data_IF_577545297672
#
_entry.id   IF_577545297672
#
_cell.length_a   1.000
_cell.length_b   1.000
_cell.length_c   1.000
_cell.angle_alpha   90.00
_cell.angle_beta   90.00
_cell.angle_gamma   90.00
#
_symmetry.space_group_name_H-M   'P 1'
#
loop_
_entity.id
_entity.type
_entity.pdbx_description
1 polymer ?
#
# COMPACT_ATOMS: atom_id res chain seq x y z
N UNK A 1 21.99 -26.83 -12.17
CA UNK A 1 20.43 -26.09 -12.60
C UNK A 1 20.97 -25.01 -11.40
N UNK A 2 20.73 -24.08 -12.65
CA UNK A 2 20.60 -22.37 -11.90
C UNK A 2 18.93 -22.50 -10.93
N UNK A 3 19.02 -22.04 -10.14
CA UNK A 3 16.84 -22.49 -8.95
C UNK A 3 16.73 -20.87 -10.27
N UNK A 4 15.88 -21.60 -11.02
CA UNK A 4 14.64 -20.75 -11.35
C UNK A 4 14.36 -19.23 -9.98
N UNK A 5 14.83 -18.24 -11.05
CA UNK A 5 14.73 -16.88 -10.21
C UNK A 5 12.88 -17.23 -9.79
N UNK A 6 12.68 -16.96 -8.47
CA UNK A 6 11.49 -17.43 -7.85
C UNK A 6 10.41 -16.47 -8.22
N UNK A 7 9.30 -17.02 -8.36
CA UNK A 7 8.15 -15.85 -8.91
C UNK A 7 7.93 -15.02 -7.91
N UNK A 8 8.19 -14.94 -6.97
CA UNK A 8 8.12 -14.15 -5.44
C UNK A 8 9.23 -13.06 -5.62
N UNK A 9 9.92 -13.01 -5.70
CA UNK A 9 11.23 -11.95 -5.69
C UNK A 9 11.06 -11.33 -7.41
N UNK A 10 10.11 -11.52 -8.14
CA UNK A 10 9.64 -10.89 -9.82
C UNK A 10 8.44 -10.06 -9.05
N UNK A 11 7.62 -10.85 -8.54
CA UNK A 11 6.67 -10.26 -7.78
C UNK A 11 6.82 -8.84 -7.06
N UNK A 12 7.72 -9.08 -6.34
CA UNK A 12 8.31 -8.17 -5.27
C UNK A 12 8.88 -7.11 -5.74
N UNK A 13 9.67 -7.29 -6.88
CA UNK A 13 10.17 -6.32 -7.80
C UNK A 13 9.25 -5.45 -8.77
N UNK A 14 8.47 -6.16 -9.22
CA UNK A 14 7.61 -5.27 -9.78
C UNK A 14 6.37 -4.38 -8.80
N UNK A 15 6.05 -4.96 -7.67
CA UNK A 15 5.54 -4.44 -6.68
C UNK A 15 6.45 -2.87 -6.04
N UNK A 16 7.65 -3.27 -5.78
CA UNK A 16 8.81 -2.22 -5.50
C UNK A 16 8.87 -1.26 -7.03
N UNK A 17 8.51 -1.39 -8.04
CA UNK A 17 9.00 -0.43 -9.22
C UNK A 17 6.90 0.22 -8.93
N UNK A 18 5.79 -0.59 -8.74
CA UNK A 18 5.06 0.27 -8.55
C UNK A 18 4.59 1.31 -7.36
N UNK A 19 5.61 0.82 -6.80
CA UNK A 19 5.32 1.52 -5.36
C UNK A 19 6.12 2.92 -5.63
N UNK A 20 7.72 2.93 -5.97
CA UNK A 20 8.50 3.91 -6.80
C UNK A 20 7.69 4.81 -7.65
N UNK A 21 7.12 4.43 -8.25
CA UNK A 21 6.51 5.43 -9.77
C UNK A 21 4.82 5.90 -8.76
N UNK A 22 3.91 5.14 -7.72
CA UNK A 22 3.35 5.96 -7.34
C UNK A 22 4.05 7.04 -6.30
N UNK A 23 5.12 7.11 -5.51
CA UNK A 23 5.78 7.81 -4.85
C UNK A 23 6.00 8.56 -5.96
N UNK A 24 6.95 8.89 -7.31
CA UNK A 24 7.09 10.23 -8.47
C UNK A 24 6.27 10.66 -8.58
N UNK A 25 4.88 10.26 -8.54
CA UNK A 25 3.47 10.98 -9.15
C UNK A 25 2.74 11.63 -7.77
N UNK A 26 3.19 11.32 -6.52
CA UNK A 26 2.49 12.69 -5.91
C UNK A 26 3.44 13.83 -5.98
N UNK A 27 2.76 15.01 -5.61
CA UNK A 27 2.46 16.16 -5.63
C UNK A 27 3.25 16.45 -3.91
N UNK A 28 4.27 16.33 -3.48
CA UNK A 28 5.12 16.44 -2.37
C UNK A 28 5.21 17.96 -1.70
N UNK A 29 4.64 18.91 -2.16
CA UNK A 29 4.83 20.08 -2.49
C UNK A 29 3.52 20.61 -2.15
N UNK A 30 2.40 20.34 -2.90
CA UNK A 30 1.29 20.86 -2.54
C UNK A 30 0.35 20.19 -1.54
N UNK A 31 0.64 19.67 -0.61
CA UNK A 31 0.03 19.01 0.51
C UNK A 31 -0.76 19.80 1.61
N UNK A 32 -2.11 19.41 1.71
CA UNK A 32 -3.03 20.34 2.21
C UNK A 32 -3.67 21.06 2.10
N UNK A 33 -4.25 21.58 0.75
CA UNK A 33 -4.72 22.81 0.43
C UNK A 33 -6.18 22.21 1.41
N UNK A 34 -6.12 22.90 2.66
CA UNK A 34 -7.22 23.18 3.63
C UNK A 34 -8.44 24.20 2.33
N UNK A 35 -9.71 23.70 1.43
CA UNK A 35 -9.99 24.48 1.67
C UNK A 35 -11.45 24.92 2.67
N UNK A 36 -10.72 25.66 3.63
CA UNK A 36 -11.50 26.27 4.60
C UNK A 36 -10.96 27.34 5.50
N UNK A 37 -11.06 28.19 5.82
CA UNK A 37 -10.74 29.25 7.34
C UNK A 37 -10.54 28.18 8.60
N UNK A 38 -8.96 28.13 8.66
CA UNK A 38 -9.10 27.94 10.38
C UNK A 38 -9.62 27.25 10.92
N UNK A 39 -8.51 26.56 11.71
CA UNK A 39 -9.40 25.16 13.05
C UNK A 39 -10.33 25.67 13.82
N UNK A 40 -10.42 27.47 14.10
CA UNK A 40 -11.28 27.89 15.29
C UNK A 40 -12.57 28.00 14.73
N UNK A 41 -13.36 27.83 13.99
CA UNK A 41 -14.21 28.54 12.92
C UNK A 41 -14.90 26.48 12.70
N UNK A 42 -16.08 26.07 13.20
CA UNK A 42 -16.55 24.30 12.95
C UNK A 42 -17.57 24.60 12.06
N UNK A 43 -17.47 25.61 10.55
CA UNK A 43 -18.78 24.85 9.71
C UNK A 43 -18.46 24.68 8.60
N UNK A 44 -17.11 24.74 8.60
CA UNK A 44 -16.47 23.76 7.29
C UNK A 44 -16.20 22.50 7.26
N UNK A 45 -16.54 21.70 6.43
CA UNK A 45 -15.79 20.46 5.93
C UNK A 45 -14.29 20.39 5.71
N UNK A 46 -13.44 20.35 6.32
CA UNK A 46 -11.94 20.30 6.10
C UNK A 46 -11.51 19.04 5.09
N UNK A 47 -12.21 18.96 3.77
CA UNK A 47 -11.73 18.52 2.69
C UNK A 47 -9.82 18.26 2.63
N UNK A 48 -8.82 17.32 3.10
CA UNK A 48 -8.28 17.07 2.61
C UNK A 48 -7.80 16.73 1.49
N UNK A 49 -7.29 17.75 0.58
CA UNK A 49 -7.00 16.98 -0.69
C UNK A 49 -5.38 16.45 -1.13
N UNK A 50 -5.58 15.29 -1.32
CA UNK A 50 -4.10 15.17 -1.68
C UNK A 50 -3.54 15.31 -3.34
N UNK A 51 -3.64 16.35 -3.78
CA UNK A 51 -2.91 16.76 -5.24
C UNK A 51 -1.89 15.28 -5.82
N UNK A 52 -2.03 14.58 -6.68
CA UNK A 52 -1.26 13.56 -7.81
C UNK A 52 -1.03 14.74 -8.99
N UNK A 53 0.39 14.75 -9.37
CA UNK A 53 0.70 14.94 -10.87
C UNK A 53 0.14 14.25 -11.32
N UNK A 54 -0.20 12.45 -11.24
CA UNK A 54 -1.11 11.47 -12.30
C UNK A 54 -1.45 11.17 -11.20
N UNK A 55 -3.02 11.25 -11.40
CA UNK A 55 -3.98 10.29 -10.65
C UNK A 55 -4.38 9.06 -11.54
N UNK A 56 -4.23 7.59 -11.27
CA UNK A 56 -4.65 6.78 -12.38
C UNK A 56 -6.11 6.69 -12.42
N UNK A 57 -6.44 6.68 -13.67
CA UNK A 57 -7.79 5.88 -13.98
C UNK A 57 -8.96 5.30 -13.37
N UNK A 58 -9.82 5.15 -12.92
CA UNK A 58 -10.43 4.12 -12.35
C UNK A 58 -10.13 2.74 -13.08
N UNK A 59 -10.01 2.61 -14.01
CA UNK A 59 -10.05 1.24 -14.89
C UNK A 59 -8.51 0.63 -14.58
N UNK A 60 -7.36 1.97 -14.54
CA UNK A 60 -6.25 1.69 -14.06
C UNK A 60 -5.85 1.13 -12.31
N UNK A 61 -6.56 1.56 -11.93
CA UNK A 61 -6.55 1.33 -10.33
C UNK A 61 -7.26 -0.18 -10.20
N UNK A 62 -8.07 -0.12 -10.81
CA UNK A 62 -8.89 -1.55 -10.74
C UNK A 62 -8.37 -2.42 -10.86
N UNK A 63 -8.07 -2.47 -12.04
CA UNK A 63 -6.56 -3.64 -12.86
C UNK A 63 -5.67 -4.06 -11.42
N UNK A 64 -4.86 -2.49 -11.11
CA UNK A 64 -4.07 -2.78 -10.20
C UNK A 64 -4.67 -3.39 -9.01
N UNK A 65 -5.55 -3.33 -8.15
CA UNK A 65 -5.58 -3.41 -7.05
C UNK A 65 -6.11 -5.39 -7.17
N UNK A 66 -7.10 -5.55 -8.33
CA UNK A 66 -7.28 -6.97 -8.10
C UNK A 66 -6.20 -7.71 -8.22
N UNK A 67 -4.99 -7.00 -8.86
CA UNK A 67 -4.02 -8.40 -9.21
C UNK A 67 -2.87 -8.67 -7.53
N UNK A 68 -3.25 -7.11 -6.99
CA UNK A 68 -2.59 -7.38 -5.34
C UNK A 68 -3.66 -8.18 -4.39
N UNK A 69 -4.95 -7.98 -4.79
CA UNK A 69 -5.91 -8.59 -3.97
C UNK A 69 -6.01 -10.19 -4.43
N UNK A 70 -5.57 -11.34 -5.48
CA UNK A 70 -5.73 -12.42 -5.80
C UNK A 70 -4.31 -12.57 -5.43
N UNK A 71 -3.12 -11.82 -5.54
CA UNK A 71 -1.94 -12.46 -4.75
C UNK A 71 -1.88 -12.13 -3.04
N UNK A 72 -2.55 -11.54 -2.64
CA UNK A 72 -2.57 -11.84 -1.24
C UNK A 72 -3.71 -12.44 -0.61
N UNK A 73 -4.64 -13.31 -1.63
CA UNK A 73 -5.29 -14.69 -1.47
C UNK A 73 -4.36 -15.75 -1.11
N UNK A 74 -3.97 -15.82 -2.39
CA UNK A 74 -3.00 -16.88 -2.51
C UNK A 74 -1.91 -16.63 -1.21
N UNK A 75 -1.71 -15.86 -0.78
CA UNK A 75 -0.42 -15.56 0.42
C UNK A 75 -0.93 -15.97 1.99
N UNK A 76 -2.34 -15.69 1.88
CA UNK A 76 -3.67 -16.34 2.98
C UNK A 76 -3.59 -17.88 3.03
N UNK A 77 -3.69 -18.19 1.47
CA UNK A 77 -3.63 -19.60 1.23
C UNK A 77 -2.95 -20.69 1.46
N UNK A 78 -1.29 -19.95 1.55
CA UNK A 78 -0.22 -20.47 1.79
C UNK A 78 0.04 -20.89 3.58
N UNK A 79 -0.32 -19.39 3.70
CA UNK A 79 -0.54 -19.64 5.16
C UNK A 79 -0.89 -20.70 6.06
N UNK A 80 -2.16 -20.69 5.70
CA UNK A 80 -3.07 -21.80 5.88
C UNK A 80 -2.58 -22.92 5.93
N UNK A 81 -2.11 -23.10 4.77
CA UNK A 81 -1.46 -24.82 4.79
C UNK A 81 -0.39 -24.41 5.51
N UNK A 82 0.56 -23.70 5.36
CA UNK A 82 1.86 -23.86 6.45
C UNK A 82 1.48 -24.41 8.04
N UNK A 83 0.65 -22.98 8.35
CA UNK A 83 -0.32 -23.70 9.82
C UNK A 83 -0.75 -24.78 9.79
N UNK A 84 -1.46 -25.68 9.07
CA UNK A 84 -1.93 -26.88 9.16
C UNK A 84 -0.50 -27.87 9.57
N UNK A 85 0.18 -27.46 8.49
CA UNK A 85 1.42 -28.80 8.33
C UNK A 85 2.08 -28.80 9.86
N UNK A 86 2.44 -27.01 10.19
CA UNK A 86 3.52 -27.53 11.11
C UNK A 86 2.52 -27.69 12.12
N UNK A 87 0.94 -27.29 13.11
CA UNK A 87 0.17 -27.37 14.14
C UNK A 87 -0.66 -28.56 14.03
N UNK A 88 -1.21 -29.22 12.86
CA UNK A 88 -2.31 -29.72 12.31
C UNK A 88 -3.85 -29.53 12.85
N UNK A 89 -3.45 -28.24 12.69
CA UNK A 89 -4.73 -27.58 13.08
C UNK A 89 -5.09 -26.02 11.72
N UNK A 90 -6.44 -25.92 11.73
CA UNK A 90 -6.87 -25.35 10.57
C UNK A 90 -6.74 -23.55 11.11
N UNK A 91 -5.75 -22.88 10.41
CA UNK A 91 -5.90 -21.41 10.54
C UNK A 91 -7.17 -20.83 10.64
N UNK A 92 -7.16 -20.02 11.75
CA UNK A 92 -8.62 -19.39 12.21
C UNK A 92 -8.47 -17.86 12.03
N UNK A 93 -9.46 -17.00 12.44
CA UNK A 93 -9.54 -15.70 12.27
C UNK A 93 -8.29 -15.03 13.95
N UNK A 94 -9.18 -15.71 14.38
CA UNK A 94 -8.83 -15.65 16.11
C UNK A 94 -6.99 -15.65 15.86
N UNK A 95 -6.52 -17.08 15.45
CA UNK A 95 -4.87 -17.19 15.91
C UNK A 95 -4.30 -16.18 14.96
N UNK A 96 -4.94 -15.68 13.69
CA UNK A 96 -4.59 -14.33 13.08
C UNK A 96 -4.74 -13.43 13.82
N UNK A 97 -5.45 -12.84 14.54
CA UNK A 97 -5.37 -11.97 15.31
C UNK A 97 -4.20 -11.80 16.61
N UNK A 98 -3.94 -13.01 17.20
CA UNK A 98 -3.46 -13.82 18.33
C UNK A 98 -1.84 -12.81 17.64
N UNK A 99 -1.78 -13.20 16.45
CA UNK A 99 -0.47 -13.47 15.39
C UNK A 99 -0.37 -12.23 14.54
N UNK A 100 -0.34 -11.16 15.21
CA UNK A 100 -0.73 -9.60 14.38
C UNK A 100 0.26 -9.51 13.12
N UNK A 101 1.22 -10.36 12.63
CA UNK A 101 1.34 -10.35 11.54
C UNK A 101 0.52 -11.15 10.39
N UNK A 102 -0.47 -12.21 11.18
CA UNK A 102 -1.14 -12.41 9.85
C UNK A 102 -2.66 -12.10 9.74
N UNK A 103 -3.28 -11.27 10.77
CA UNK A 103 -4.42 -10.65 10.81
C UNK A 103 -4.28 -9.38 9.77
N UNK A 104 -3.30 -8.59 9.13
CA UNK A 104 -3.28 -7.65 8.17
C UNK A 104 -3.65 -8.25 7.16
N UNK A 105 -3.23 -9.36 6.41
CA UNK A 105 -3.70 -9.71 5.10
C UNK A 105 -5.29 -9.63 4.92
N UNK A 106 -5.88 -10.12 6.26
CA UNK A 106 -7.23 -10.09 6.22
C UNK A 106 -7.79 -8.88 5.87
N UNK A 107 -6.94 -7.21 6.59
CA UNK A 107 -7.81 -5.81 6.45
C UNK A 107 -7.26 -5.37 5.19
N UNK A 108 -5.92 -5.67 4.44
CA UNK A 108 -6.26 -5.60 3.23
C UNK A 108 -7.27 -6.14 2.37
N UNK A 109 -7.34 -7.23 2.54
CA UNK A 109 -7.92 -8.37 1.26
C UNK A 109 -9.85 -7.29 1.71
N UNK A 110 -9.88 -6.79 3.32
CA UNK A 110 -11.28 -6.49 2.99
C UNK A 110 -11.52 -4.86 2.51
N UNK A 111 -10.38 -4.20 2.87
CA UNK A 111 -10.09 -2.92 1.84
C UNK A 111 -9.98 -3.03 0.64
N UNK A 112 -9.27 -3.78 -0.07
CA UNK A 112 -9.41 -3.97 -1.35
C UNK A 112 -10.68 -4.93 -2.15
N UNK A 113 -11.39 -5.57 -1.58
CA UNK A 113 -12.71 -5.75 -1.73
C UNK A 113 -13.94 -4.62 -2.23
N UNK A 114 -13.73 -3.73 -0.78
CA UNK A 114 -14.70 -2.28 -1.04
C UNK A 114 -14.29 -1.56 -2.41
N UNK A 115 -12.76 -1.36 -2.20
CA UNK A 115 -12.54 -0.35 -3.21
C UNK A 115 -12.78 -1.20 -4.74
N UNK A 116 -12.33 -2.34 -4.99
CA UNK A 116 -12.44 -2.80 -6.69
C UNK A 116 -14.80 -2.77 -6.88
N UNK A 117 -15.01 -3.08 -5.78
CA UNK A 117 -16.67 -2.25 -5.87
C UNK A 117 -17.43 -1.23 -6.17
N UNK A 118 -16.34 -0.11 -5.53
CA UNK A 118 -16.21 1.12 -5.77
C UNK A 118 -15.95 1.36 -7.08
N UNK A 119 -14.94 1.00 -7.73
CA UNK A 119 -14.11 1.29 -8.70
C UNK A 119 -14.83 0.45 -10.01
N UNK A 120 -15.95 -0.38 -9.68
CA UNK A 120 -16.87 -0.94 -10.78
C UNK A 120 -17.92 -0.48 -10.64
N UNK A 121 -18.54 0.36 -10.14
CA UNK A 121 -19.32 1.02 -10.06
C UNK A 121 -19.80 1.82 -11.71
N UNK A 122 -21.32 1.70 -11.89
CA UNK A 122 -21.62 2.35 -13.52
C UNK A 122 -21.43 3.83 -13.87
N UNK A 123 -21.69 4.42 -12.54
CA UNK A 123 -20.54 5.96 -12.78
C UNK A 123 -19.30 5.59 -12.09
N UNK A 124 -18.92 7.07 -12.86
CA UNK A 124 -17.23 7.19 -13.09
C UNK A 124 -17.08 7.80 -11.42
N UNK A 125 -16.66 7.22 -10.79
CA UNK A 125 -15.53 7.18 -9.55
C UNK A 125 -15.34 8.80 -9.42
N UNK A 126 -15.61 9.35 -8.59
CA UNK A 126 -14.91 10.99 -8.25
C UNK A 126 -13.37 11.08 -8.42
N UNK A 127 -13.07 11.84 -8.57
CA UNK A 127 -11.10 12.31 -8.23
C UNK A 127 -11.32 12.03 -7.00
N UNK A 128 -11.86 12.60 -5.90
CA UNK A 128 -11.71 12.60 -4.74
C UNK A 128 -11.13 10.71 -4.12
N UNK A 129 -12.44 10.34 -4.27
CA UNK A 129 -12.15 8.81 -4.37
C UNK A 129 -10.90 8.24 -4.93
N UNK A 130 -10.96 8.53 -6.25
CA UNK A 130 -9.71 7.89 -6.74
C UNK A 130 -8.46 8.34 -6.10
N UNK A 131 -8.39 9.22 -5.37
CA UNK A 131 -6.85 9.74 -4.41
C UNK A 131 -7.01 9.51 -3.59
N UNK A 132 -7.99 8.93 -3.00
CA UNK A 132 -8.16 8.22 -1.77
C UNK A 132 -7.74 6.64 -1.81
N UNK A 133 -8.47 6.55 -2.71
CA UNK A 133 -8.23 4.68 -3.15
C UNK A 133 -6.77 4.61 -3.70
N UNK A 134 -6.16 5.33 -4.36
CA UNK A 134 -4.69 5.01 -4.79
C UNK A 134 -3.37 5.44 -3.91
N UNK A 135 -4.16 6.82 -3.28
CA UNK A 135 -3.14 6.41 -1.57
C UNK A 135 -3.10 5.07 -0.76
N UNK A 136 -4.19 4.45 -0.85
CA UNK A 136 -4.22 3.51 0.40
C UNK A 136 -3.86 2.18 -0.74
N UNK A 137 -3.78 2.40 -1.57
CA UNK A 137 -3.27 1.52 -2.48
C UNK A 137 -1.56 1.44 -2.38
N UNK A 138 -1.03 2.60 -2.76
CA UNK A 138 0.42 2.87 -2.36
C UNK A 138 1.06 2.51 -0.94
N UNK A 139 -0.23 2.73 0.66
CA UNK A 139 -0.03 2.56 1.56
C UNK A 139 0.10 0.71 1.70
N UNK A 140 -0.93 0.07 0.91
CA UNK A 140 -1.05 -1.31 1.12
C UNK A 140 0.53 -2.08 0.59
N UNK A 141 0.87 -1.77 -0.68
CA UNK A 141 2.07 -2.10 -1.55
C UNK A 141 3.34 -1.74 -0.56
N UNK A 142 3.38 -0.44 0.61
CA UNK A 142 4.37 -0.43 1.07
C UNK A 142 4.47 -1.54 2.40
N UNK A 143 3.54 -2.06 2.85
CA UNK A 143 3.47 -2.58 3.94
C UNK A 143 3.82 -4.06 3.53
N UNK A 144 3.06 -4.71 2.63
CA UNK A 144 3.60 -6.13 1.61
C UNK A 144 4.74 -5.74 1.14
N UNK A 145 5.65 -5.44 0.94
CA UNK A 145 6.95 -5.34 0.89
C UNK A 145 7.92 -5.39 2.09
N UNK A 146 7.85 -4.40 3.02
CA UNK A 146 7.94 -4.82 4.07
C UNK A 146 8.08 -6.11 5.22
N UNK A 147 6.68 -6.47 4.90
CA UNK A 147 6.59 -7.81 5.15
C UNK A 147 7.65 -9.21 5.05
N UNK A 148 8.01 -9.15 3.56
CA UNK A 148 8.57 -9.83 2.71
C UNK A 148 10.10 -9.45 3.32
N UNK A 149 10.41 -7.97 2.89
CA UNK A 149 11.79 -7.82 2.98
C UNK A 149 11.84 -6.49 4.39
N UNK A 150 11.77 -7.47 5.59
CA UNK A 150 11.73 -6.49 7.40
C UNK A 150 12.70 -5.29 6.93
N UNK A 151 14.34 -5.91 6.29
CA UNK A 151 14.63 -4.44 6.41
C UNK A 151 14.79 -3.39 5.27
N UNK A 152 13.77 -3.22 4.85
CA UNK A 152 13.20 -2.53 3.87
C UNK A 152 12.52 -1.26 4.82
N UNK A 153 13.37 -0.36 4.86
CA UNK A 153 12.44 0.59 5.70
C UNK A 153 11.87 1.90 4.81
N UNK A 154 10.86 1.25 3.81
CA UNK A 154 10.35 2.01 3.08
C UNK A 154 9.00 2.99 3.87
N UNK A 155 8.97 3.89 3.08
CA UNK A 155 8.28 4.99 4.10
C UNK A 155 7.09 4.67 4.63
N UNK A 156 6.84 4.56 6.42
CA UNK A 156 5.22 4.38 6.92
C UNK A 156 5.49 6.33 6.50
N UNK A 157 4.32 6.45 5.48
CA UNK A 157 4.12 8.00 5.42
C UNK A 157 2.97 8.05 6.73
N UNK A 158 3.73 8.45 7.44
CA UNK A 158 3.29 9.22 8.78
C UNK A 158 2.79 10.52 8.46
N UNK A 159 1.59 10.60 8.31
CA UNK A 159 0.49 11.94 7.97
C UNK A 159 1.07 12.97 8.56
N UNK A 160 1.87 12.88 9.80
CA UNK A 160 1.64 14.19 10.57
C UNK A 160 2.58 14.76 11.18
N UNK A 161 3.90 14.49 10.37
CA UNK A 161 5.17 15.07 10.82
C UNK A 161 5.74 15.98 9.75
N UNK A 162 5.49 17.10 9.93
CA UNK A 162 5.53 18.67 8.63
C UNK A 162 6.73 18.86 8.58
N UNK A 163 8.02 18.61 9.63
CA UNK A 163 9.13 19.05 9.65
C UNK A 163 10.10 17.99 9.43
N UNK A 164 9.72 17.14 9.65
CA UNK A 164 10.86 15.71 8.93
C UNK A 164 11.22 15.46 7.65
N UNK A 165 9.68 15.52 7.19
CA UNK A 165 9.56 14.77 5.87
C UNK A 165 10.11 15.53 4.44
N UNK A 166 10.48 16.59 4.66
CA UNK A 166 11.70 17.18 3.53
C UNK A 166 12.75 16.39 3.50
N UNK A 167 13.57 16.02 4.33
CA UNK A 167 15.12 15.33 4.60
C UNK A 167 14.64 13.78 4.28
N UNK A 168 13.47 13.12 4.11
CA UNK A 168 12.97 11.85 3.81
C UNK A 168 12.92 11.59 2.47
N UNK A 169 12.54 13.17 1.56
CA UNK A 169 11.97 12.96 0.20
C UNK A 169 13.03 12.90 -0.97
N UNK A 170 14.60 13.25 -0.79
CA UNK A 170 15.52 13.50 -1.52
C UNK A 170 15.92 12.18 -2.32
N UNK A 171 15.66 11.07 -1.74
CA UNK A 171 15.96 9.72 -2.63
C UNK A 171 14.89 8.94 -2.38
N UNK A 172 14.82 8.88 -3.68
CA UNK A 172 13.35 7.42 -3.42
C UNK A 172 14.18 6.37 -3.85
N UNK A 173 14.31 5.15 -3.05
CA UNK A 173 15.27 3.79 -3.21
C UNK A 173 15.14 3.19 -4.29
N UNK A 174 15.81 2.84 -5.04
CA UNK A 174 16.10 1.96 -6.57
C UNK A 174 15.08 0.40 -6.40
N UNK A 175 14.93 -0.14 -6.53
CA UNK A 175 14.47 -1.64 -7.04
C UNK A 175 15.29 -2.39 -6.11
N UNK A 176 16.85 -2.41 -6.22
CA UNK A 176 17.81 -2.94 -5.74
C UNK A 176 17.93 -3.01 -4.45
N UNK A 177 18.26 -1.11 -3.92
CA UNK A 177 18.18 -0.39 -2.53
C UNK A 177 16.94 -1.00 -2.00
N UNK A 178 15.86 -1.32 -2.13
CA UNK A 178 14.72 -1.86 -1.73
C UNK A 178 15.04 -3.91 -1.47
N UNK A 179 15.50 -4.33 -2.10
CA UNK A 179 15.49 -5.77 -2.24
C UNK A 179 16.49 -6.03 -1.17
N UNK A 180 17.64 -5.14 -1.62
CA UNK A 180 18.82 -5.78 -0.72
C UNK A 180 18.53 -5.50 0.77
N UNK A 181 17.76 -4.76 1.13
CA UNK A 181 17.36 -4.25 2.62
C UNK A 181 18.52 -3.15 3.07
N UNK A 182 19.08 -2.70 2.03
CA UNK A 182 20.44 -1.38 2.37
C UNK A 182 20.23 -0.23 2.42
N UNK A 183 18.73 0.15 2.03
CA UNK A 183 18.12 1.44 2.51
C UNK A 183 18.57 1.79 3.59
N UNK A 184 19.33 2.87 3.90
CA UNK A 184 19.28 3.49 5.52
C UNK A 184 18.75 4.79 5.34
N UNK A 185 17.58 5.58 5.82
CA UNK A 185 17.56 6.99 6.21
C UNK A 185 18.65 7.36 6.66
N UNK A 186 19.48 7.97 6.84
CA UNK A 186 19.88 9.17 7.91
C UNK A 186 19.14 10.63 7.95
#
# INVERSE_FOLDING_TARGET
>A
MNPEIPEERKYIEELTQEYIYLCEELDYKEKYKVKGKDIYNREEISEIGIEFKNLYTAKRLLKRIKLLYEAIQEEITRIAVQHYLENNEKLTIYNCFKNKRNYFYILELESFYRFINILQEEEPVGEYERQYIQKEYRSSISFIIRKQIPTANLFDFRPYNYTDSQYYLDKIPTVEQILSGEYKYY
#
